data_IF_928659247779
#
_entry.id   IF_928659247779
#
_cell.length_a   1.000
_cell.length_b   1.000
_cell.length_c   1.000
_cell.angle_alpha   90.00
_cell.angle_beta   90.00
_cell.angle_gamma   90.00
#
_symmetry.space_group_name_H-M   'P 1'
#
loop_
_entity.id
_entity.type
_entity.pdbx_description
1 polymer ?
#
# COMPACT_ATOMS: atom_id res chain seq x y z
N UNK A 1 34.62 -86.41 24.88
CA UNK A 1 36.38 -86.76 25.25
C UNK A 1 37.21 -84.78 25.24
N UNK A 2 37.01 -84.09 26.31
CA UNK A 2 37.72 -84.38 27.15
C UNK A 2 38.76 -83.86 26.69
N UNK A 3 40.14 -83.01 27.19
CA UNK A 3 40.67 -82.54 27.75
C UNK A 3 41.39 -81.00 27.90
N UNK A 4 41.11 -80.29 29.21
CA UNK A 4 41.27 -79.51 29.63
C UNK A 4 42.63 -78.30 29.28
N UNK A 5 42.78 -77.22 29.25
CA UNK A 5 43.79 -76.22 29.40
C UNK A 5 43.58 -75.14 30.03
N UNK A 6 43.63 -74.98 31.17
CA UNK A 6 44.07 -74.23 32.72
C UNK A 6 43.93 -73.20 32.34
N UNK A 7 43.24 -71.98 33.26
CA UNK A 7 42.92 -70.52 33.39
C UNK A 7 44.29 -69.90 33.94
N UNK A 8 44.08 -68.61 33.49
CA UNK A 8 44.94 -67.17 33.82
C UNK A 8 44.05 -66.50 33.80
N UNK A 9 43.95 -66.03 35.48
CA UNK A 9 43.16 -64.78 35.44
C UNK A 9 43.94 -63.28 35.33
N UNK A 10 44.10 -62.79 34.93
CA UNK A 10 44.27 -61.13 34.75
C UNK A 10 43.50 -60.04 35.63
N UNK A 11 43.28 -59.95 36.97
CA UNK A 11 42.28 -58.50 37.03
C UNK A 11 43.02 -57.11 36.67
N UNK A 12 42.55 -56.16 35.67
CA UNK A 12 42.59 -55.00 36.33
C UNK A 12 42.05 -54.37 37.38
N UNK A 13 42.81 -53.70 37.85
CA UNK A 13 42.49 -52.77 38.97
C UNK A 13 41.01 -51.27 38.32
N UNK A 14 39.96 -51.52 38.84
CA UNK A 14 39.29 -50.23 38.51
C UNK A 14 40.20 -49.20 39.38
N UNK A 15 40.26 -48.46 38.64
CA UNK A 15 40.40 -46.90 38.84
C UNK A 15 39.03 -46.23 39.28
N UNK A 16 38.44 -46.04 40.63
CA UNK A 16 37.13 -45.18 40.90
C UNK A 16 37.70 -43.55 40.28
N UNK A 17 37.50 -42.72 39.61
CA UNK A 17 37.77 -41.86 39.06
C UNK A 17 36.49 -40.78 39.32
N UNK A 18 36.43 -40.49 40.65
CA UNK A 18 35.35 -39.06 40.79
C UNK A 18 34.63 -38.45 39.52
N UNK A 19 33.17 -38.43 39.08
CA UNK A 19 32.59 -37.98 38.39
C UNK A 19 32.64 -36.56 38.85
N UNK A 20 33.00 -35.33 38.29
CA UNK A 20 32.87 -34.00 38.71
C UNK A 20 31.51 -33.73 37.92
N UNK A 21 30.37 -33.57 38.29
CA UNK A 21 29.15 -32.99 37.82
C UNK A 21 29.42 -31.57 37.61
N UNK A 22 29.63 -31.55 36.31
CA UNK A 22 29.81 -30.60 35.09
C UNK A 22 27.81 -30.46 35.34
N UNK A 23 27.82 -29.13 35.92
CA UNK A 23 26.63 -28.95 35.39
C UNK A 23 26.44 -28.68 33.85
N UNK A 24 25.24 -28.75 33.30
CA UNK A 24 25.28 -28.52 31.57
C UNK A 24 25.28 -27.14 31.17
N UNK A 25 26.58 -26.14 30.81
CA UNK A 25 26.40 -25.22 30.87
C UNK A 25 24.95 -25.07 29.41
N UNK A 26 24.53 -23.95 29.94
CA UNK A 26 23.26 -23.52 29.55
C UNK A 26 23.68 -23.11 27.44
N UNK A 27 23.18 -24.03 26.98
CA UNK A 27 23.53 -23.89 25.24
C UNK A 27 23.21 -22.59 24.81
N UNK A 28 24.05 -21.63 24.43
CA UNK A 28 24.04 -20.49 24.08
C UNK A 28 22.77 -20.33 23.55
N UNK A 29 21.83 -19.55 23.38
CA UNK A 29 20.44 -19.49 22.84
C UNK A 29 20.58 -19.32 21.20
N UNK A 30 20.30 -20.19 20.36
CA UNK A 30 20.48 -19.70 18.79
C UNK A 30 20.34 -17.94 18.76
N UNK A 31 20.45 -17.72 18.37
CA UNK A 31 20.40 -15.73 17.70
C UNK A 31 19.54 -15.92 16.57
N UNK A 32 18.32 -16.06 16.76
CA UNK A 32 17.14 -15.67 15.66
C UNK A 32 18.25 -15.23 14.50
N UNK A 33 18.26 -15.28 13.48
CA UNK A 33 18.70 -14.39 12.47
C UNK A 33 17.02 -13.52 11.73
N UNK A 34 17.77 -12.58 11.39
CA UNK A 34 16.87 -11.51 10.48
C UNK A 34 15.87 -12.14 9.09
N UNK A 35 16.54 -13.19 8.77
CA UNK A 35 14.93 -14.01 7.57
C UNK A 35 14.73 -15.02 8.53
N UNK A 36 15.05 -15.44 9.92
CA UNK A 36 14.12 -16.48 10.12
C UNK A 36 13.11 -15.63 10.85
N UNK A 37 13.20 -14.29 11.31
CA UNK A 37 12.19 -13.29 11.54
C UNK A 37 11.45 -12.43 10.64
N UNK A 38 12.05 -12.49 9.42
CA UNK A 38 11.51 -12.20 8.45
C UNK A 38 10.32 -13.13 7.65
N UNK A 39 10.78 -14.26 7.71
CA UNK A 39 9.60 -15.77 7.26
C UNK A 39 8.93 -16.15 8.15
N UNK A 40 8.28 -15.81 9.61
CA UNK A 40 8.11 -15.79 10.83
C UNK A 40 6.79 -14.72 10.45
N UNK A 41 7.30 -13.28 10.15
CA UNK A 41 6.50 -12.41 9.99
C UNK A 41 5.39 -12.22 8.81
N UNK A 42 6.21 -12.90 7.32
CA UNK A 42 5.43 -13.25 6.37
C UNK A 42 4.20 -14.48 6.61
N UNK A 43 4.26 -15.03 7.60
CA UNK A 43 3.34 -15.87 8.14
C UNK A 43 2.33 -15.66 9.39
N UNK A 44 2.82 -14.34 10.11
CA UNK A 44 2.13 -13.99 10.64
C UNK A 44 1.22 -12.51 10.12
N UNK A 45 1.52 -11.95 9.12
CA UNK A 45 0.68 -11.31 7.96
C UNK A 45 -0.03 -12.00 6.84
N UNK A 46 -0.09 -13.24 6.73
CA UNK A 46 -0.87 -14.46 5.64
C UNK A 46 -1.80 -14.41 6.96
N UNK A 47 -1.67 -14.83 8.55
CA UNK A 47 -2.47 -15.38 9.68
C UNK A 47 -3.63 -14.37 9.95
N UNK A 48 -2.77 -12.66 9.67
CA UNK A 48 -4.07 -11.62 9.64
C UNK A 48 -5.13 -11.63 9.16
N UNK A 49 -4.68 -11.98 7.48
CA UNK A 49 -5.22 -12.20 6.65
C UNK A 49 -6.55 -13.44 6.58
N UNK A 50 -6.40 -13.75 7.66
CA UNK A 50 -7.77 -14.81 8.01
C UNK A 50 -8.70 -14.09 8.78
N UNK A 51 -8.54 -12.98 9.87
CA UNK A 51 -9.48 -11.88 10.63
C UNK A 51 -9.89 -11.25 9.71
N UNK A 52 -8.51 -10.71 8.86
CA UNK A 52 -9.11 -8.75 8.17
C UNK A 52 -9.02 -9.38 6.36
N UNK A 53 -9.91 -9.59 5.53
CA UNK A 53 -9.50 -9.63 4.12
C UNK A 53 -9.01 -9.35 3.38
N UNK A 54 -9.27 -7.50 4.23
CA UNK A 54 -8.49 -6.57 3.16
C UNK A 54 -6.60 -6.42 4.15
N UNK A 55 -6.64 -7.34 4.68
CA UNK A 55 -5.32 -6.88 5.19
C UNK A 55 -4.19 -7.21 4.55
N UNK A 56 -4.09 -8.16 3.06
CA UNK A 56 -2.93 -8.90 1.88
C UNK A 56 -3.39 -8.12 1.06
N UNK A 57 -3.17 -7.11 0.88
CA UNK A 57 -3.15 -6.63 -0.48
C UNK A 57 -2.21 -7.39 -1.80
N UNK A 58 -1.15 -7.74 -1.51
CA UNK A 58 -0.43 -8.48 -2.57
C UNK A 58 0.37 -9.39 -1.82
N UNK A 59 0.38 -10.79 -2.41
CA UNK A 59 1.54 -11.76 -1.76
C UNK A 59 1.36 -13.06 -3.43
N UNK A 60 2.93 -12.99 -3.28
CA UNK A 60 3.72 -13.34 -3.96
C UNK A 60 5.25 -14.40 -3.59
N UNK A 61 4.65 -14.93 -2.52
CA UNK A 61 5.82 -15.96 -2.03
C UNK A 61 5.64 -17.18 -1.90
N UNK A 62 5.60 -18.39 -1.53
CA UNK A 62 5.57 -19.98 -1.67
C UNK A 62 4.40 -19.63 -1.18
N UNK A 63 3.65 -20.13 -2.58
CA UNK A 63 2.18 -20.75 -1.76
C UNK A 63 1.90 -21.99 -0.79
N UNK A 64 2.63 -22.69 -0.18
CA UNK A 64 2.09 -23.24 0.50
C UNK A 64 2.39 -22.58 1.89
N UNK A 65 3.01 -21.81 2.03
CA UNK A 65 2.80 -20.76 3.17
C UNK A 65 1.38 -19.89 3.46
N UNK A 66 0.72 -19.51 2.24
CA UNK A 66 -0.44 -19.08 2.18
C UNK A 66 -1.58 -20.43 2.51
N UNK A 67 -1.19 -21.54 2.18
CA UNK A 67 -1.85 -22.99 2.49
C UNK A 67 -1.62 -23.02 3.85
N UNK A 68 -0.64 -22.81 4.63
CA UNK A 68 -0.48 -23.01 5.97
C UNK A 68 -1.17 -22.26 6.83
N UNK A 69 -1.61 -21.04 6.27
CA UNK A 69 -2.14 -19.64 7.01
C UNK A 69 -3.51 -19.87 6.83
N UNK A 70 -4.28 -21.24 6.24
CA UNK A 70 -5.93 -21.25 6.72
C UNK A 70 -6.34 -21.20 7.61
N UNK A 71 -5.81 -22.06 8.63
CA UNK A 71 -6.05 -22.05 9.83
C UNK A 71 -6.24 -21.18 10.99
N UNK A 72 -7.02 -20.07 11.22
CA UNK A 72 -7.48 -18.69 12.01
C UNK A 72 -6.42 -19.18 13.21
N UNK A 73 -5.77 -18.64 13.87
CA UNK A 73 -4.58 -18.67 14.05
C UNK A 73 -5.39 -17.10 15.55
N UNK A 74 -5.25 -17.63 16.67
CA UNK A 74 -6.30 -16.64 17.85
C UNK A 74 -5.41 -15.19 17.57
N UNK A 75 -6.25 -14.41 17.23
CA UNK A 75 -5.64 -12.45 17.67
C UNK A 75 -4.43 -12.71 18.88
N UNK A 76 -4.72 -12.52 19.55
CA UNK A 76 -3.75 -13.42 20.92
C UNK A 76 -2.54 -13.79 20.82
N UNK A 77 -2.81 -14.87 19.78
CA UNK A 77 -1.10 -15.28 19.73
C UNK A 77 -0.45 -14.90 18.72
N UNK A 78 -1.38 -13.77 17.56
CA UNK A 78 -0.69 -13.38 16.70
C UNK A 78 -0.06 -12.03 17.24
N UNK A 79 -0.47 -11.44 18.25
CA UNK A 79 -0.03 -10.29 19.25
C UNK A 79 1.57 -10.63 19.88
N UNK A 80 1.10 -12.01 20.49
CA UNK A 80 2.12 -12.59 21.24
C UNK A 80 2.98 -13.00 20.61
N UNK A 81 3.29 -13.67 19.28
CA UNK A 81 4.25 -13.79 18.25
C UNK A 81 4.99 -12.95 17.40
N UNK A 82 4.07 -11.31 17.49
CA UNK A 82 4.70 -9.89 16.87
C UNK A 82 5.64 -9.64 18.02
N UNK A 83 4.94 -9.99 19.04
CA UNK A 83 6.16 -8.49 20.51
C UNK A 83 7.04 -9.80 20.28
N UNK A 84 7.06 -11.11 20.41
CA UNK A 84 8.61 -11.89 20.27
C UNK A 84 9.65 -11.81 19.32
N UNK A 85 8.42 -11.49 18.12
CA UNK A 85 9.71 -11.29 16.90
C UNK A 85 10.32 -10.03 17.13
N UNK A 86 9.56 -8.81 17.40
CA UNK A 86 10.18 -7.51 17.81
C UNK A 86 11.19 -7.47 19.15
N UNK A 87 11.28 -8.38 19.63
CA UNK A 87 11.70 -8.11 20.65
C UNK A 87 13.37 -9.38 20.36
N UNK A 88 13.14 -10.32 19.41
CA UNK A 88 14.03 -10.83 18.56
C UNK A 88 15.05 -9.98 18.28
N UNK A 89 14.37 -9.09 17.27
CA UNK A 89 14.90 -8.23 16.31
C UNK A 89 15.54 -7.07 16.25
N UNK A 90 15.29 -6.35 17.80
CA UNK A 90 15.94 -6.08 18.81
C UNK A 90 17.83 -6.33 19.12
N UNK A 91 17.49 -7.63 20.05
CA UNK A 91 18.30 -8.31 20.41
C UNK A 91 19.60 -8.63 19.47
N UNK A 92 19.32 -8.44 18.36
CA UNK A 92 20.48 -8.63 16.46
C UNK A 92 21.26 -7.56 16.81
N UNK A 93 22.47 -7.82 16.86
CA UNK A 93 23.73 -6.69 17.10
C UNK A 93 23.68 -5.77 15.13
N UNK A 94 23.82 -4.62 15.77
CA UNK A 94 24.03 -3.55 14.85
C UNK A 94 24.14 -3.96 13.72
N UNK A 95 24.17 -3.88 12.73
CA UNK A 95 24.78 -4.32 11.30
C UNK A 95 25.97 -3.11 10.94
N UNK A 96 27.08 -3.07 10.62
CA UNK A 96 27.75 -2.34 9.53
C UNK A 96 27.13 -1.86 7.99
N UNK A 97 26.50 -2.96 7.22
CA UNK A 97 25.57 -2.63 6.61
C UNK A 97 24.21 -1.77 6.09
N UNK A 98 24.34 -0.95 5.41
CA UNK A 98 23.29 0.10 5.91
C UNK A 98 21.95 -0.43 5.53
N UNK A 99 22.18 -1.83 4.56
CA UNK A 99 20.67 -1.86 3.74
C UNK A 99 20.19 -3.05 5.10
N UNK A 100 21.47 -3.81 5.39
CA UNK A 100 20.61 -4.47 6.48
C UNK A 100 20.32 -3.54 7.98
N UNK A 101 20.61 -2.76 8.21
CA UNK A 101 20.19 -1.59 9.20
C UNK A 101 18.69 -0.92 8.67
N UNK A 102 18.11 -0.78 7.56
CA UNK A 102 17.07 -0.05 7.21
C UNK A 102 16.22 -1.51 7.04
N UNK A 103 16.60 -2.63 6.70
CA UNK A 103 15.86 -4.06 6.86
C UNK A 103 15.28 -4.44 8.08
N UNK A 104 15.97 -3.78 9.11
CA UNK A 104 15.74 -3.99 10.61
C UNK A 104 14.85 -3.32 10.91
N UNK A 105 14.68 -1.97 10.78
CA UNK A 105 13.61 -0.51 10.88
C UNK A 105 12.81 -1.44 10.06
N UNK A 106 12.62 -1.51 9.26
CA UNK A 106 11.15 -1.63 8.27
C UNK A 106 10.70 -2.92 9.22
N UNK A 107 11.61 -4.10 9.32
CA UNK A 107 10.58 -5.40 9.93
C UNK A 107 9.93 -5.11 11.52
N UNK A 108 10.83 -4.17 12.07
CA UNK A 108 10.18 -3.60 13.24
C UNK A 108 9.01 -2.61 13.27
N UNK A 109 9.19 -1.76 12.55
CA UNK A 109 7.78 -0.79 11.91
C UNK A 109 6.56 -1.70 11.29
N UNK A 110 6.74 -2.72 10.75
CA UNK A 110 5.88 -3.54 10.24
C UNK A 110 5.15 -4.52 11.30
N UNK A 111 5.84 -5.04 12.31
CA UNK A 111 5.62 -5.63 13.59
C UNK A 111 4.91 -4.88 14.45
N UNK A 112 4.94 -3.55 14.67
CA UNK A 112 4.52 -2.85 15.07
C UNK A 112 2.99 -2.51 14.64
N UNK A 113 2.57 -2.06 12.98
CA UNK A 113 1.51 -2.03 12.52
C UNK A 113 0.50 -3.53 12.72
N UNK A 114 1.74 -4.18 12.70
CA UNK A 114 0.61 -5.85 12.90
C UNK A 114 0.12 -5.61 13.60
N UNK A 115 0.64 -5.41 15.25
CA UNK A 115 0.12 -5.31 16.85
C UNK A 115 -1.12 -4.39 16.99
N UNK A 116 -0.53 -3.39 16.47
CA UNK A 116 -1.90 -2.16 16.57
C UNK A 116 -3.38 -2.73 15.64
N UNK A 117 -3.01 -3.37 14.41
CA UNK A 117 -4.00 -4.04 13.58
C UNK A 117 -4.89 -4.91 14.92
N UNK A 118 -4.28 -6.06 15.45
CA UNK A 118 -4.53 -6.66 16.13
C UNK A 118 -5.35 -6.04 17.41
N UNK A 119 -4.81 -4.91 18.01
CA UNK A 119 -5.70 -4.32 18.99
C UNK A 119 -7.14 -3.51 18.11
N UNK A 120 -6.93 -2.93 17.34
CA UNK A 120 -7.98 -2.65 16.55
C UNK A 120 -9.03 -3.69 16.09
N UNK A 121 -9.07 -5.23 15.65
CA UNK A 121 -9.57 -6.16 15.82
C UNK A 121 -10.00 -6.71 16.60
N UNK A 122 -9.58 -7.07 18.15
CA UNK A 122 -9.37 -6.56 19.34
C UNK A 122 -11.07 -5.73 19.28
N UNK A 123 -11.46 -4.61 19.29
CA UNK A 123 -12.26 -3.75 19.58
C UNK A 123 -11.70 -2.66 20.14
N UNK A 124 -10.15 -2.06 20.21
CA UNK A 124 -9.57 -1.02 20.53
C UNK A 124 -10.15 -0.24 19.61
N UNK A 125 -10.22 1.15 19.83
CA UNK A 125 -10.68 2.74 18.92
C UNK A 125 -10.32 3.94 19.15
N UNK A 126 -8.94 3.89 18.24
CA UNK A 126 -7.79 5.20 18.10
C UNK A 126 -9.05 6.07 17.39
N UNK A 127 -8.19 7.36 17.87
CA UNK A 127 -8.36 8.72 17.23
C UNK A 127 -7.55 8.54 15.79
N UNK A 128 -7.99 9.50 14.50
CA UNK A 128 -7.35 9.37 13.53
C UNK A 128 -5.78 9.81 13.84
N UNK A 129 -5.60 10.43 14.23
CA UNK A 129 -4.10 10.57 14.03
C UNK A 129 -3.08 9.40 14.60
N UNK A 130 -3.55 8.99 15.72
CA UNK A 130 -3.00 8.00 16.57
C UNK A 130 -3.36 6.55 15.69
N UNK A 131 -4.21 6.14 15.15
CA UNK A 131 -4.64 5.30 14.08
C UNK A 131 -3.47 5.48 12.95
N UNK A 132 -3.40 6.24 12.33
CA UNK A 132 -2.81 7.16 11.03
C UNK A 132 -1.40 6.57 11.63
N UNK A 133 -0.50 7.02 12.97
CA UNK A 133 0.74 6.83 12.89
C UNK A 133 1.42 5.55 13.43
N UNK A 134 0.00 4.68 14.19
CA UNK A 134 0.60 3.62 14.39
C UNK A 134 0.23 2.52 13.64
N UNK A 135 -0.44 2.57 12.30
CA UNK A 135 -0.41 1.88 10.91
C UNK A 135 0.48 2.14 10.20
N UNK A 136 0.62 3.83 9.70
CA UNK A 136 1.07 4.26 8.39
C UNK A 136 2.72 5.06 9.08
N UNK A 137 3.25 4.96 10.12
CA UNK A 137 4.25 6.02 10.64
C UNK A 137 4.08 7.44 10.12
N UNK A 138 2.89 7.76 10.41
CA UNK A 138 2.57 9.63 9.74
C UNK A 138 1.41 9.56 10.15
N UNK A 139 1.81 11.09 10.04
CA UNK A 139 0.76 12.08 10.16
C UNK A 139 -0.13 13.25 9.43
N UNK A 140 -0.94 13.21 9.05
CA UNK A 140 -1.71 14.09 8.25
C UNK A 140 -1.68 15.49 8.73
N UNK A 141 -1.25 16.45 8.12
CA UNK A 141 -1.36 18.01 8.16
C UNK A 141 -3.14 18.54 8.69
N UNK A 142 -3.19 19.60 9.31
CA UNK A 142 -4.28 19.66 9.35
C UNK A 142 -4.82 21.47 8.50
N UNK A 143 -6.29 21.24 8.32
CA UNK A 143 -6.32 22.62 7.79
C UNK A 143 -7.27 23.24 8.52
N UNK A 144 -7.55 24.15 8.88
CA UNK A 144 -8.71 24.91 9.15
C UNK A 144 -9.60 25.33 8.19
N UNK A 145 -11.23 25.35 8.53
CA UNK A 145 -12.26 25.04 7.33
C UNK A 145 -12.08 27.13 6.20
N UNK A 146 -11.45 28.15 7.18
CA UNK A 146 -10.95 28.86 6.04
C UNK A 146 -9.96 28.45 4.88
N UNK A 147 -9.25 27.84 5.17
CA UNK A 147 -8.34 27.16 4.24
C UNK A 147 -9.34 26.62 3.49
N UNK A 148 -10.12 26.32 2.83
CA UNK A 148 -11.11 25.49 1.81
C UNK A 148 -11.55 26.50 1.71
N UNK A 149 -12.36 27.65 2.39
CA UNK A 149 -13.22 28.40 1.81
C UNK A 149 -12.50 29.59 1.57
N UNK A 150 -11.18 29.61 1.41
CA UNK A 150 -10.73 30.77 0.63
C UNK A 150 -10.00 30.22 -0.78
N UNK A 151 -10.09 28.45 -0.80
CA UNK A 151 -9.75 28.01 -2.33
C UNK A 151 -11.15 28.07 -2.87
N UNK A 152 -11.97 27.76 -1.84
CA UNK A 152 -13.75 27.91 -3.10
C UNK A 152 -13.95 29.04 -3.42
N UNK A 153 -13.29 30.14 -2.67
CA UNK A 153 -13.44 31.97 -2.99
C UNK A 153 -13.05 32.00 -4.27
N UNK A 154 -11.39 31.34 -4.53
CA UNK A 154 -11.50 31.66 -5.94
C UNK A 154 -11.69 30.72 -7.24
N UNK A 155 -12.20 29.80 -6.84
CA UNK A 155 -12.64 28.48 -7.61
C UNK A 155 -14.05 29.45 -8.15
N UNK A 156 -14.81 30.47 -7.19
CA UNK A 156 -16.70 30.53 -7.33
C UNK A 156 -16.05 31.06 -9.05
N UNK A 157 -15.54 32.28 -9.07
CA UNK A 157 -15.36 33.19 -10.45
C UNK A 157 -15.10 32.54 -11.81
N UNK A 158 -14.50 31.15 -11.42
CA UNK A 158 -14.16 30.62 -12.79
C UNK A 158 -14.88 29.66 -13.48
N UNK A 159 -16.34 29.86 -12.41
CA UNK A 159 -17.42 28.72 -12.64
C UNK A 159 -19.08 28.85 -13.15
N UNK A 160 -18.94 30.31 -13.73
CA UNK A 160 -19.88 31.25 -13.78
C UNK A 160 -21.18 30.60 -13.81
N UNK A 161 -22.25 30.63 -13.52
CA UNK A 161 -23.88 30.07 -14.08
C UNK A 161 -24.70 30.48 -12.58
N UNK A 162 -26.08 29.90 -12.49
CA UNK A 162 -27.16 29.77 -11.65
C UNK A 162 -26.50 28.56 -10.76
N UNK A 163 -27.32 28.41 -9.11
CA UNK A 163 -26.68 27.35 -8.43
C UNK A 163 -25.74 27.47 -7.47
N UNK A 164 -25.21 26.15 -6.90
CA UNK A 164 -24.44 25.68 -5.52
C UNK A 164 -22.68 25.92 -6.23
N UNK A 165 -21.59 26.65 -6.22
CA UNK A 165 -20.23 25.92 -6.55
C UNK A 165 -20.24 24.58 -7.01
N UNK A 166 -20.85 23.62 -5.89
CA UNK A 166 -20.71 21.88 -6.64
C UNK A 166 -21.42 22.11 -8.00
N UNK A 167 -23.10 22.36 -7.76
CA UNK A 167 -23.53 22.13 -9.35
C UNK A 167 -22.91 22.98 -10.77
N UNK A 168 -22.45 23.78 -9.97
CA UNK A 168 -22.00 25.00 -11.36
C UNK A 168 -20.25 23.67 -11.86
N UNK A 169 -19.56 23.20 -10.51
CA UNK A 169 -18.66 22.44 -10.85
C UNK A 169 -19.20 21.18 -11.65
N UNK A 170 -20.16 20.57 -11.57
CA UNK A 170 -20.30 19.05 -11.62
C UNK A 170 -21.39 19.43 -13.25
N UNK A 171 -21.69 20.34 -13.39
CA UNK A 171 -22.08 20.97 -15.15
C UNK A 171 -20.89 21.15 -15.72
N UNK A 172 -20.07 22.21 -15.55
CA UNK A 172 -18.88 22.46 -16.33
C UNK A 172 -17.64 21.05 -16.30
N UNK A 173 -17.82 19.94 -15.64
CA UNK A 173 -16.77 19.21 -15.67
C UNK A 173 -17.08 18.06 -16.73
N UNK A 174 -18.45 17.85 -17.02
CA UNK A 174 -19.25 16.92 -17.86
C UNK A 174 -18.76 17.03 -19.43
N UNK A 175 -18.09 17.76 -19.81
CA UNK A 175 -17.54 18.39 -20.94
C UNK A 175 -16.39 17.55 -21.32
N UNK A 176 -15.76 17.34 -20.21
CA UNK A 176 -14.61 16.44 -19.98
C UNK A 176 -14.65 15.05 -19.80
N UNK A 177 -15.68 14.22 -19.82
CA UNK A 177 -15.86 12.85 -19.29
C UNK A 177 -15.20 12.46 -21.16
N UNK A 178 -14.57 11.35 -20.79
CA UNK A 178 -13.84 10.30 -21.89
C UNK A 178 -15.29 9.40 -22.21
N UNK A 179 -15.84 9.50 -23.55
CA UNK A 179 -16.61 8.29 -23.98
C UNK A 179 -16.14 7.32 -23.50
N UNK A 180 -17.05 6.34 -23.44
CA UNK A 180 -17.03 4.89 -22.69
C UNK A 180 -16.30 4.11 -24.30
N UNK A 181 -16.49 4.33 -25.32
CA UNK A 181 -15.79 3.71 -26.40
C UNK A 181 -14.97 4.25 -27.18
N UNK A 182 -14.53 5.41 -26.19
CA UNK A 182 -12.80 5.53 -26.71
C UNK A 182 -12.15 5.46 -25.55
N UNK A 183 -12.62 5.03 -24.36
CA UNK A 183 -11.71 5.02 -22.71
C UNK A 183 -10.31 4.23 -23.14
N UNK A 184 -10.55 2.64 -23.41
CA UNK A 184 -9.54 1.63 -23.80
C UNK A 184 -8.60 2.60 -24.67
N UNK A 185 -9.09 3.10 -25.62
CA UNK A 185 -8.31 3.77 -26.72
C UNK A 185 -6.99 4.67 -25.78
N UNK A 186 -8.11 5.83 -25.25
CA UNK A 186 -7.04 6.76 -24.74
C UNK A 186 -6.41 6.28 -23.46
N UNK A 187 -6.34 4.91 -22.33
CA UNK A 187 -5.94 4.72 -21.57
C UNK A 187 -4.62 3.81 -22.28
N UNK A 188 -4.99 3.34 -23.04
CA UNK A 188 -3.50 2.68 -23.95
C UNK A 188 -2.65 3.72 -24.40
N UNK A 189 -2.94 5.24 -24.65
CA UNK A 189 -2.19 6.51 -25.25
C UNK A 189 -1.62 6.72 -23.79
N UNK A 190 -2.43 6.62 -23.06
CA UNK A 190 -1.32 7.04 -21.72
C UNK A 190 -0.84 6.47 -21.23
N UNK A 191 -0.35 5.14 -21.10
CA UNK A 191 0.07 3.75 -20.51
C UNK A 191 1.57 3.91 -21.67
N UNK A 192 1.40 3.99 -22.57
CA UNK A 192 2.48 3.89 -23.82
C UNK A 192 3.42 5.18 -23.16
N UNK A 193 2.64 6.63 -23.31
CA UNK A 193 3.42 7.76 -22.94
C UNK A 193 4.46 7.35 -21.36
N UNK A 194 3.77 6.95 -20.45
CA UNK A 194 4.07 6.67 -19.67
C UNK A 194 4.76 5.33 -19.09
N UNK A 195 5.18 4.58 -19.83
CA UNK A 195 6.01 3.13 -20.28
C UNK A 195 7.04 3.85 -20.72
N UNK A 196 7.09 4.61 -21.88
CA UNK A 196 8.13 5.29 -22.87
C UNK A 196 8.88 6.27 -21.68
N UNK A 197 8.22 7.15 -21.35
CA UNK A 197 9.20 8.27 -20.12
C UNK A 197 9.49 7.50 -18.83
N UNK A 198 9.13 6.24 -18.56
CA UNK A 198 9.38 5.50 -17.47
C UNK A 198 10.73 5.05 -17.81
N UNK A 199 11.29 4.54 -18.67
CA UNK A 199 11.99 3.74 -19.14
C UNK A 199 13.62 4.30 -19.48
N UNK A 200 13.08 6.19 -19.69
CA UNK A 200 14.26 6.98 -19.67
C UNK A 200 14.82 7.28 -18.02
N UNK A 201 13.74 7.03 -17.05
CA UNK A 201 14.16 6.70 -15.65
C UNK A 201 14.75 5.71 -14.67
N UNK A 202 14.12 4.18 -15.33
CA UNK A 202 14.41 3.35 -14.67
C UNK A 202 14.41 2.28 -15.41
N UNK A 203 15.41 1.37 -14.78
CA UNK A 203 15.70 -0.11 -15.81
C UNK A 203 14.60 -1.19 -15.12
N UNK A 204 13.76 -1.65 -15.91
CA UNK A 204 12.63 -2.64 -15.78
C UNK A 204 13.29 -4.20 -15.93
N UNK A 205 13.17 -5.16 -14.98
CA UNK A 205 13.17 -6.75 -15.56
C UNK A 205 12.56 -6.88 -17.05
N UNK A 206 12.91 -7.21 -18.20
CA UNK A 206 12.54 -7.45 -19.37
C UNK A 206 10.98 -8.13 -19.32
N UNK A 207 11.08 -8.85 -18.44
CA UNK A 207 9.67 -9.51 -18.54
C UNK A 207 8.84 -8.90 -17.85
N UNK A 208 8.64 -7.94 -17.32
CA UNK A 208 7.45 -6.76 -16.66
C UNK A 208 6.10 -6.45 -17.68
N UNK A 209 5.20 -6.56 -17.11
CA UNK A 209 3.94 -6.15 -17.87
C UNK A 209 2.93 -6.55 -16.94
N UNK A 210 2.15 -5.95 -17.36
CA UNK A 210 0.63 -5.69 -17.16
C UNK A 210 -0.50 -5.52 -17.95
N UNK A 211 -1.65 -6.31 -17.78
CA UNK A 211 -3.23 -6.15 -18.46
C UNK A 211 -4.25 -5.13 -17.54
N UNK A 212 -5.13 -4.44 -18.58
CA UNK A 212 -5.92 -3.62 -18.20
C UNK A 212 -7.05 -4.62 -18.38
N UNK A 213 -8.35 -4.45 -17.15
CA UNK A 213 -9.61 -4.65 -17.44
C UNK A 213 -10.51 -3.95 -17.14
N UNK A 214 -11.49 -3.66 -17.24
CA UNK A 214 -13.48 -2.90 -16.53
C UNK A 214 -13.66 -3.87 -16.28
N UNK A 215 -13.98 -3.25 -14.96
CA UNK A 215 -15.23 -3.47 -14.14
C UNK A 215 -15.90 -2.41 -13.21
N UNK A 216 -16.83 -3.30 -12.89
CA UNK A 216 -18.20 -2.40 -12.39
C UNK A 216 -18.26 -3.07 -10.79
N UNK A 217 -18.95 -2.55 -9.95
CA UNK A 217 -19.69 -2.41 -8.95
C UNK A 217 -18.54 -2.95 -7.64
N UNK A 218 -17.50 -1.81 -8.03
CA UNK A 218 -15.95 -1.79 -6.94
C UNK A 218 -15.81 -0.68 -6.26
N UNK A 219 -15.96 0.01 -4.75
CA UNK A 219 -15.62 0.66 -3.77
C UNK A 219 -14.27 1.89 -4.54
N UNK A 220 -13.57 0.89 -5.77
CA UNK A 220 -12.51 1.73 -5.95
C UNK A 220 -12.79 2.58 -7.00
N UNK A 221 -11.68 3.48 -8.01
CA UNK A 221 -11.80 3.89 -9.00
C UNK A 221 -10.52 3.38 -9.84
N UNK A 222 -9.42 2.40 -9.59
CA UNK A 222 -8.83 1.73 -9.86
C UNK A 222 -7.99 0.59 -8.97
N UNK A 223 -7.51 0.00 -9.77
CA UNK A 223 -6.83 -1.32 -8.80
C UNK A 223 -5.54 -2.04 -9.53
N UNK A 224 -4.63 -1.87 -9.41
CA UNK A 224 -2.80 -3.10 -9.16
C UNK A 224 -3.43 -4.35 -8.72
N UNK A 225 -4.01 -5.02 -9.18
CA UNK A 225 -3.46 -6.67 -8.78
C UNK A 225 -1.82 -7.14 -9.26
N UNK A 226 -0.81 -6.79 -8.15
CA UNK A 226 0.22 -7.16 -8.54
C UNK A 226 -0.03 -8.69 -8.22
N UNK A 227 0.93 -9.87 -9.12
CA UNK A 227 0.44 -11.26 -9.05
C UNK A 227 2.09 -12.13 -8.88
N UNK A 228 2.94 -11.42 -8.14
CA UNK A 228 4.31 -11.79 -9.03
C UNK A 228 4.94 -11.84 -10.12
N UNK A 229 5.79 -12.81 -10.50
CA UNK A 229 6.91 -12.47 -11.20
C UNK A 229 6.95 -11.61 -12.41
N UNK A 230 6.76 -10.56 -11.72
CA UNK A 230 6.56 -8.88 -12.37
C UNK A 230 4.99 -8.82 -13.42
N UNK A 231 4.30 -9.38 -12.84
CA UNK A 231 2.96 -9.41 -14.02
C UNK A 231 2.15 -8.80 -12.91
N UNK A 232 1.39 -8.02 -13.37
CA UNK A 232 0.05 -7.19 -12.44
C UNK A 232 -1.11 -7.11 -13.85
N UNK A 233 -2.39 -7.22 -12.98
CA UNK A 233 -3.93 -6.72 -13.66
C UNK A 233 -4.00 -5.73 -12.96
N UNK A 234 -4.23 -4.48 -14.24
CA UNK A 234 -4.66 -3.02 -13.90
C UNK A 234 -6.81 -3.28 -13.77
N UNK A 235 -7.33 -3.13 -13.11
CA UNK A 235 -8.31 -3.02 -12.61
C UNK A 235 -8.88 -1.67 -12.81
N UNK A 236 -9.96 -1.10 -13.78
CA UNK A 236 -10.74 0.32 -14.15
C UNK A 236 -12.11 -0.23 -14.03
N UNK A 237 -12.04 0.75 -12.52
CA UNK A 237 -13.96 0.69 -12.50
C UNK A 237 -14.66 1.75 -12.92
N UNK A 238 -15.46 1.39 -13.72
CA UNK A 238 -16.64 1.86 -14.84
C UNK A 238 -17.57 2.59 -14.66
N UNK A 239 -18.30 2.54 -13.61
CA UNK A 239 -19.28 2.56 -12.82
C UNK A 239 -19.48 4.01 -12.66
N UNK A 240 -18.77 4.88 -12.53
CA UNK A 240 -18.07 6.39 -12.57
C UNK A 240 -18.00 6.70 -13.21
N UNK A 241 -18.37 8.58 -14.09
CA UNK A 241 -17.80 9.03 -15.47
C UNK A 241 -16.12 8.61 -15.23
N UNK A 242 -15.79 8.41 -16.15
CA UNK A 242 -14.15 8.77 -15.95
C UNK A 242 -13.84 10.57 -16.79
N UNK A 243 -13.01 10.74 -16.15
CA UNK A 243 -12.55 12.34 -16.67
C UNK A 243 -11.45 12.46 -17.36
N UNK A 244 -10.66 13.07 -18.30
CA UNK A 244 -9.28 13.46 -19.12
C UNK A 244 -8.28 13.43 -18.22
N UNK A 245 -8.31 13.79 -17.33
CA UNK A 245 -7.30 14.13 -16.07
C UNK A 245 -7.04 12.70 -15.54
N UNK A 246 -8.06 11.92 -15.05
CA UNK A 246 -7.90 10.52 -14.83
C UNK A 246 -7.08 9.43 -15.81
N UNK A 247 -6.56 10.09 -17.11
CA UNK A 247 -6.47 8.94 -17.83
C UNK A 247 -4.53 8.82 -17.56
N UNK A 248 -4.02 9.92 -17.44
CA UNK A 248 -2.42 10.31 -17.19
C UNK A 248 -2.01 9.40 -15.56
N UNK A 249 -3.12 10.19 -14.98
CA UNK A 249 -2.45 9.76 -13.26
C UNK A 249 -3.30 8.30 -13.18
N UNK A 250 -4.16 7.66 -14.04
CA UNK A 250 -4.41 6.61 -13.56
C UNK A 250 -3.34 5.29 -13.94
N UNK A 251 -3.15 5.86 -15.55
CA UNK A 251 -2.03 5.23 -16.09
C UNK A 251 -0.35 4.82 -15.68
N UNK A 252 -0.28 6.36 -14.77
CA UNK A 252 0.87 6.60 -14.53
C UNK A 252 0.68 5.69 -12.66
N UNK A 253 -0.43 6.41 -11.91
CA UNK A 253 -0.24 5.48 -10.54
C UNK A 253 -0.15 3.99 -10.46
N UNK A 254 -1.07 3.10 -11.27
CA UNK A 254 -1.46 1.96 -11.45
C UNK A 254 -0.28 1.04 -12.39
N UNK A 255 0.38 1.96 -13.07
CA UNK A 255 1.18 1.72 -14.17
C UNK A 255 2.48 2.12 -13.84
N UNK A 256 3.10 2.73 -14.72
CA UNK A 256 4.42 3.46 -14.97
C UNK A 256 4.35 4.54 -14.76
N UNK A 257 5.32 5.17 -13.61
CA UNK A 257 6.29 3.81 -12.30
C UNK A 257 5.37 3.74 -12.01
N UNK A 258 3.89 3.65 -11.30
CA UNK A 258 3.75 3.70 -9.90
C UNK A 258 3.58 1.83 -9.34
N UNK A 259 2.31 1.40 -9.03
CA UNK A 259 2.44 0.82 -8.36
C UNK A 259 2.54 -0.88 -9.39
N UNK A 260 2.54 -1.04 -10.40
CA UNK A 260 3.27 -2.24 -11.15
C UNK A 260 4.80 -2.08 -11.23
N UNK A 261 5.35 -0.96 -10.73
CA UNK A 261 6.54 -0.69 -11.29
C UNK A 261 7.79 -0.86 -9.86
N UNK A 262 6.91 -0.20 -9.08
CA UNK A 262 7.30 -0.49 -7.80
C UNK A 262 7.54 -1.91 -7.00
N UNK A 263 5.93 -2.89 -7.30
CA UNK A 263 6.49 -3.90 -7.15
C UNK A 263 7.17 -5.11 -7.86
N UNK A 264 6.99 -4.57 -9.35
CA UNK A 264 8.32 -4.97 -9.80
C UNK A 264 9.80 -5.00 -9.30
N UNK A 265 9.94 -4.25 -9.08
CA UNK A 265 11.31 -3.46 -8.35
C UNK A 265 11.63 -4.08 -7.06
N UNK A 266 10.64 -4.30 -5.68
CA UNK A 266 10.78 -4.98 -4.94
C UNK A 266 11.49 -6.48 -5.32
N UNK A 267 10.64 -6.87 -6.03
CA UNK A 267 10.47 -8.40 -6.40
C UNK A 267 11.56 -8.63 -6.98
N UNK A 268 12.26 -7.71 -8.01
CA UNK A 268 14.22 -8.08 -8.37
C UNK A 268 14.85 -7.85 -7.24
N UNK A 269 14.58 -6.61 -6.80
CA UNK A 269 15.61 -6.37 -5.93
C UNK A 269 15.90 -6.36 -4.32
N UNK A 270 14.78 -7.44 -3.69
CA UNK A 270 15.00 -6.86 -2.41
C UNK A 270 14.28 -8.65 -2.09
N UNK A 271 13.23 -9.56 -2.85
CA UNK A 271 13.07 -10.91 -2.70
C UNK A 271 13.54 -11.30 -3.78
N UNK A 272 14.64 -11.01 -4.81
CA UNK A 272 15.07 -12.08 -6.01
C UNK A 272 17.05 -12.50 -5.45
N UNK A 273 16.96 -11.17 -5.88
CA UNK A 273 18.41 -10.70 -5.00
C UNK A 273 18.89 -10.84 -4.27
N UNK A 274 17.99 -10.50 -3.03
CA UNK A 274 18.55 -10.31 -1.50
C UNK A 274 18.27 -11.69 -0.97
N UNK A 275 17.29 -12.50 -1.59
CA UNK A 275 16.26 -13.45 -0.87
C UNK A 275 15.42 -12.95 0.93
N UNK A 276 14.93 -11.12 0.73
CA UNK A 276 14.40 -10.67 1.63
C UNK A 276 12.97 -10.98 1.07
N UNK A 277 12.58 -12.43 1.98
CA UNK A 277 10.69 -12.68 1.51
C UNK A 277 9.90 -11.97 2.49
N UNK A 278 10.26 -10.82 3.14
CA UNK A 278 9.14 -10.05 3.65
C UNK A 278 8.87 -9.25 2.93
N UNK A 279 9.68 -8.62 1.98
CA UNK A 279 8.75 -7.84 0.64
C UNK A 279 8.06 -9.03 -0.16
N UNK A 280 8.02 -10.05 -0.12
CA UNK A 280 7.06 -10.92 -1.00
C UNK A 280 5.34 -11.10 -0.39
N UNK A 281 5.35 -10.10 0.75
CA UNK A 281 3.74 -9.75 1.11
C UNK A 281 3.41 -7.83 1.20
N UNK A 282 2.51 -7.99 1.07
CA UNK A 282 2.13 -5.97 1.29
C UNK A 282 0.86 -6.21 2.22
N UNK A 283 1.25 -6.12 3.51
CA UNK A 283 -0.38 -5.34 4.02
C UNK A 283 -0.27 -4.13 3.86
N UNK A 284 -1.45 -4.26 3.43
CA UNK A 284 -2.46 -2.73 3.85
C UNK A 284 -2.21 -2.03 4.74
N UNK A 285 -2.54 -2.32 5.98
CA UNK A 285 -2.65 -1.52 6.68
C UNK A 285 -0.94 -1.53 7.83
N UNK A 286 -0.14 -0.09 6.68
CA UNK A 286 1.22 -0.62 7.50
C UNK A 286 1.88 0.41 6.84
N UNK A 287 3.20 1.04 6.98
CA UNK A 287 4.00 2.20 6.59
C UNK A 287 4.68 1.60 5.17
N UNK A 288 4.52 0.84 4.55
CA UNK A 288 4.74 0.40 3.66
C UNK A 288 3.31 0.62 2.24
N UNK A 289 2.29 1.16 2.94
CA UNK A 289 1.00 1.35 2.16
C UNK A 289 1.18 2.90 1.82
N UNK A 290 1.59 3.75 2.81
CA UNK A 290 2.28 5.21 2.76
C UNK A 290 3.46 5.04 1.50
N UNK A 291 4.10 4.48 1.33
CA UNK A 291 5.43 3.96 0.94
C UNK A 291 5.16 4.05 -0.60
N UNK A 292 4.21 2.98 -0.50
CA UNK A 292 3.67 2.66 -1.96
C UNK A 292 2.82 3.83 -2.94
N UNK A 293 1.52 4.08 -1.85
CA UNK A 293 0.89 4.82 -2.66
C UNK A 293 1.30 6.75 -3.13
N UNK A 294 2.16 7.33 -1.96
CA UNK A 294 3.09 7.99 -2.01
C UNK A 294 3.81 8.04 -3.47
N UNK A 295 4.77 6.90 -3.80
CA UNK A 295 5.30 6.43 -4.68
C UNK A 295 4.43 6.78 -6.39
N UNK A 296 3.70 5.75 -5.87
CA UNK A 296 2.23 5.91 -7.28
C UNK A 296 1.76 7.38 -7.65
N UNK A 297 1.60 7.95 -6.33
CA UNK A 297 1.02 9.77 -6.88
C UNK A 297 2.12 10.28 -7.23
N UNK A 298 3.21 10.11 -6.57
CA UNK A 298 4.28 11.22 -7.28
C UNK A 298 4.93 10.35 -8.72
N UNK A 299 4.52 9.31 -8.87
CA UNK A 299 4.75 8.93 -10.39
C UNK A 299 4.90 9.41 -11.76
N UNK A 300 3.49 10.02 -11.38
CA UNK A 300 3.34 11.15 -12.60
C UNK A 300 3.88 12.28 -13.11
N UNK A 301 4.57 12.86 -11.61
CA UNK A 301 5.52 13.94 -11.77
C UNK A 301 7.49 13.35 -12.50
N UNK A 302 7.26 12.02 -11.83
CA UNK A 302 8.87 11.55 -12.47
C UNK A 302 8.28 11.53 -13.71
N UNK A 303 7.06 11.33 -14.72
CA UNK A 303 7.26 10.80 -16.38
C UNK A 303 6.97 12.59 -16.88
N UNK A 304 5.85 13.15 -15.96
CA UNK A 304 5.21 14.04 -16.66
C UNK A 304 5.94 15.28 -15.91
N UNK A 305 6.57 16.27 -16.56
CA UNK A 305 6.28 17.93 -16.02
C UNK A 305 5.04 18.13 -16.42
N UNK A 306 4.79 19.42 -15.60
CA UNK A 306 3.13 20.22 -15.70
C UNK A 306 3.41 20.48 -17.34
N UNK A 307 4.46 21.36 -18.25
CA UNK A 307 4.03 21.45 -19.67
C UNK A 307 3.89 20.49 -20.54
N UNK A 308 4.17 19.17 -20.32
CA UNK A 308 5.01 18.07 -21.19
C UNK A 308 3.54 17.51 -20.85
N UNK A 309 3.06 17.29 -19.47
CA UNK A 309 1.90 17.06 -19.48
C UNK A 309 0.29 17.52 -20.40
N UNK A 310 0.42 18.92 -20.29
CA UNK A 310 -0.49 19.82 -20.88
C UNK A 310 -0.19 19.45 -22.58
N UNK A 311 0.97 19.90 -22.58
CA UNK A 311 1.65 19.49 -24.33
C UNK A 311 0.93 18.22 -25.00
N UNK A 312 0.98 16.83 -23.92
CA UNK A 312 0.71 15.54 -24.52
C UNK A 312 -0.99 15.23 -24.35
N UNK A 313 -1.44 15.81 -23.77
CA UNK A 313 -2.92 15.82 -23.47
C UNK A 313 -3.43 16.66 -24.23
N UNK A 314 -3.14 17.94 -24.73
CA UNK A 314 -3.72 18.64 -25.76
C UNK A 314 -3.30 17.83 -27.37
N UNK A 315 -2.41 17.38 -28.15
CA UNK A 315 -1.81 16.96 -28.61
C UNK A 315 -3.02 15.80 -28.94
N UNK A 316 -2.68 14.76 -28.02
CA UNK A 316 -3.09 13.40 -27.94
C UNK A 316 -4.30 12.58 -27.48
N UNK A 317 -4.23 12.87 -25.66
CA UNK A 317 -5.72 12.44 -25.33
C UNK A 317 -6.56 13.23 -25.41
N UNK A 318 -6.77 14.20 -25.77
CA UNK A 318 -7.96 15.18 -25.60
C UNK A 318 -8.43 14.87 -26.93
N UNK A 319 -8.08 15.22 -28.47
CA UNK A 319 -8.34 14.33 -29.53
C UNK A 319 -8.70 12.98 -29.60
N UNK A 320 -7.89 12.42 -29.37
CA UNK A 320 -8.68 10.65 -28.91
C UNK A 320 -9.84 10.16 -28.02
N UNK A 321 -9.58 11.91 -26.95
CA UNK A 321 -11.55 11.21 -26.34
C UNK A 321 -12.44 11.90 -27.06
N UNK A 322 -12.02 12.66 -28.28
CA UNK A 322 -13.01 13.63 -29.14
C UNK A 322 -13.58 15.16 -27.83
N UNK A 323 -12.38 15.59 -26.89
CA UNK A 323 -12.55 16.79 -26.55
C UNK A 323 -11.96 17.75 -27.01
N UNK A 324 -12.56 19.15 -27.32
CA UNK A 324 -11.78 20.25 -27.62
C UNK A 324 -10.71 20.78 -26.97
N UNK A 325 -9.57 20.78 -27.72
CA UNK A 325 -8.33 20.74 -26.96
C UNK A 325 -8.19 22.53 -26.40
N UNK A 326 -8.90 23.43 -27.07
CA UNK A 326 -8.70 24.86 -26.49
C UNK A 326 -9.40 25.10 -25.12
N UNK A 327 -9.63 24.25 -25.08
CA UNK A 327 -10.26 24.88 -22.97
C UNK A 327 -8.82 23.44 -22.32
N UNK A 328 -8.03 23.33 -22.90
CA UNK A 328 -7.12 23.12 -21.52
C UNK A 328 -6.56 23.36 -20.44
N UNK A 329 -6.26 24.47 -20.91
CA UNK A 329 -5.64 25.76 -19.76
C UNK A 329 -6.66 25.91 -19.42
N UNK A 330 -8.26 26.26 -19.62
CA UNK A 330 -9.02 27.01 -18.28
C UNK A 330 -9.37 25.50 -17.57
N UNK A 331 -9.49 24.08 -18.47
CA UNK A 331 -9.44 23.09 -17.66
C UNK A 331 -8.15 22.55 -16.28
N UNK A 332 -7.38 23.06 -16.50
CA UNK A 332 -6.21 22.50 -15.34
C UNK A 332 -6.00 24.32 -14.22
N UNK A 333 -6.63 25.03 -15.23
CA UNK A 333 -6.79 26.04 -13.66
C UNK A 333 -7.77 25.91 -12.44
N UNK A 334 -9.12 25.36 -13.27
CA UNK A 334 -9.73 24.83 -12.34
C UNK A 334 -9.00 23.67 -11.48
N UNK A 335 -8.78 22.83 -12.16
CA UNK A 335 -8.18 21.61 -11.40
C UNK A 335 -6.95 21.55 -10.26
N UNK A 336 -6.09 22.49 -10.59
CA UNK A 336 -5.17 23.19 -9.90
C UNK A 336 -5.71 24.06 -8.56
N UNK A 337 -6.96 23.99 -8.52
CA UNK A 337 -7.45 24.73 -7.26
C UNK A 337 -8.49 23.20 -6.67
N UNK A 338 -9.04 22.52 -7.18
CA UNK A 338 -9.56 21.71 -6.62
C UNK A 338 -8.77 20.55 -6.00
N UNK A 339 -7.44 20.28 -6.77
CA UNK A 339 -6.44 19.26 -5.99
C UNK A 339 -6.09 19.77 -4.64
N UNK A 340 -6.23 21.16 -4.47
CA UNK A 340 -5.83 22.10 -2.95
C UNK A 340 -6.67 21.60 -2.01
N UNK A 341 -7.95 21.11 -2.30
CA UNK A 341 -9.23 20.70 -1.83
C UNK A 341 -8.99 19.65 -1.22
N UNK A 342 -8.16 18.75 -1.78
CA UNK A 342 -8.29 17.30 -1.24
C UNK A 342 -8.35 16.89 -0.19
N UNK A 343 -7.38 17.61 1.01
CA UNK A 343 -7.42 17.74 2.54
C UNK A 343 -8.64 18.18 3.46
N UNK A 344 -9.42 18.23 2.19
CA UNK A 344 -11.06 17.92 2.97
C UNK A 344 -11.40 16.66 3.18
N UNK A 345 -10.92 15.99 2.48
CA UNK A 345 -11.31 14.56 2.76
C UNK A 345 -10.56 13.98 4.20
N UNK A 346 -9.25 14.68 4.11
CA UNK A 346 -8.53 14.30 5.95
C UNK A 346 -9.13 14.89 6.71
N UNK A 347 -10.00 16.01 6.44
CA UNK A 347 -10.64 16.46 7.92
C UNK A 347 -11.67 15.89 8.05
N UNK A 348 -12.58 15.77 7.43
CA UNK A 348 -13.53 14.69 7.56
C UNK A 348 -13.52 13.72 7.91
N UNK A 349 -12.53 13.14 7.76
CA UNK A 349 -12.26 11.46 8.28
C UNK A 349 -11.60 11.65 9.54
N UNK A 350 -10.90 12.83 9.62
CA UNK A 350 -10.40 13.03 11.32
C UNK A 350 -11.91 13.31 11.98
N UNK A 351 -12.29 14.07 11.90
CA UNK A 351 -13.69 14.64 12.68
C UNK A 351 -14.47 13.13 12.79
N UNK A 352 -14.86 12.27 12.14
CA UNK A 352 -15.66 11.22 11.78
C UNK A 352 -14.79 9.75 12.37
N UNK A 353 -13.69 9.96 12.64
CA UNK A 353 -13.34 8.53 13.46
C UNK A 353 -12.98 9.39 14.73
N UNK A 354 -12.75 10.50 14.80
CA UNK A 354 -12.73 10.50 16.23
C UNK A 354 -14.12 11.14 17.48
N UNK A 355 -15.38 10.44 16.21
CA UNK A 355 -16.74 10.66 16.98
C UNK A 355 -17.29 11.80 16.80
N UNK A 356 -16.73 13.26 16.62
CA UNK A 356 -16.78 14.05 16.66
C UNK A 356 -18.10 14.76 15.67
N UNK A 357 -18.52 13.99 14.44
CA UNK A 357 -19.75 14.03 13.57
C UNK A 357 -19.74 12.82 13.13
N UNK A 358 -21.33 12.89 13.07
CA UNK A 358 -21.75 11.85 12.10
C UNK A 358 -20.99 11.41 10.81
N UNK A 359 -21.85 10.20 10.04
CA UNK A 359 -21.68 9.81 8.67
C UNK A 359 -22.20 10.86 7.60
N UNK A 360 -23.51 11.76 7.75
CA UNK A 360 -24.28 12.19 7.28
C UNK A 360 -23.63 14.14 7.02
N UNK A 361 -23.40 14.24 8.75
CA UNK A 361 -21.77 15.74 8.54
C UNK A 361 -20.71 15.45 7.97
N UNK A 362 -20.25 14.30 7.93
CA UNK A 362 -19.01 13.99 7.19
C UNK A 362 -19.62 14.08 5.39
N UNK A 363 -20.06 13.40 4.87
CA UNK A 363 -21.08 13.78 3.50
C UNK A 363 -21.31 15.24 3.34
N UNK A 364 -21.96 15.83 4.26
CA UNK A 364 -21.91 17.37 4.29
C UNK A 364 -20.57 18.05 3.86
N UNK A 365 -19.98 17.62 5.11
CA UNK A 365 -18.47 17.95 4.80
C UNK A 365 -17.81 18.14 3.34
N UNK A 366 -18.11 16.57 2.97
CA UNK A 366 -17.15 16.30 1.51
C UNK A 366 -17.95 17.52 0.23
N UNK A 367 -19.12 17.39 0.53
CA UNK A 367 -19.71 18.40 -0.73
C UNK A 367 -19.62 19.53 -0.73
N UNK A 368 -19.51 20.12 0.56
CA UNK A 368 -18.76 21.37 0.30
C UNK A 368 -17.58 21.57 0.26
N UNK A 369 -16.38 21.21 0.90
CA UNK A 369 -15.29 21.44 0.72
C UNK A 369 -14.50 20.52 0.29
N UNK A 370 -15.01 19.33 -0.51
CA UNK A 370 -14.52 18.32 -1.21
C UNK A 370 -14.95 18.25 -2.79
N UNK A 371 -15.88 19.33 -2.81
CA UNK A 371 -16.96 19.21 -4.21
C UNK A 371 -17.31 17.92 -4.43
N UNK A 372 -17.69 16.85 -4.06
CA UNK A 372 -17.99 15.69 -3.87
C UNK A 372 -19.75 15.57 -4.51
N UNK A 373 -20.34 15.03 -5.48
CA UNK A 373 -21.90 14.79 -5.64
C UNK A 373 -22.14 14.08 -4.38
N UNK A 374 -23.24 13.97 -3.99
CA UNK A 374 -24.20 13.13 -3.14
C UNK A 374 -23.72 12.18 -2.92
N UNK A 375 -23.85 11.47 -4.06
CA UNK A 375 -23.81 9.58 -4.14
C UNK A 375 -22.31 9.76 -3.45
N UNK A 376 -21.23 10.51 -4.54
CA UNK A 376 -19.57 10.70 -4.21
C UNK A 376 -19.45 10.53 -2.22
N UNK A 377 -20.14 11.94 -1.86
CA UNK A 377 -19.12 12.04 -0.94
C UNK A 377 -20.16 10.68 0.36
N UNK A 378 -21.20 10.12 -0.03
CA UNK A 378 -21.77 8.87 0.47
C UNK A 378 -20.74 8.12 0.38
N UNK A 379 -20.18 7.84 -0.49
CA UNK A 379 -19.55 6.72 -0.78
C UNK A 379 -18.20 6.53 -0.59
N UNK A 380 -17.55 8.11 -0.37
CA UNK A 380 -16.67 8.69 0.27
C UNK A 380 -16.76 8.14 2.36
N UNK A 381 -17.87 8.91 2.74
CA UNK A 381 -17.65 8.08 4.08
C UNK A 381 -17.94 6.48 4.83
N UNK A 382 -18.30 5.95 3.93
CA UNK A 382 -18.24 4.05 3.37
C UNK A 382 -16.89 3.80 3.25
N UNK A 383 -15.94 4.47 2.46
CA UNK A 383 -14.73 4.23 2.70
C UNK A 383 -13.93 4.78 3.23
N UNK A 384 -14.20 5.55 3.93
CA UNK A 384 -13.54 6.30 5.41
C UNK A 384 -13.71 5.13 6.56
N UNK A 385 -14.79 5.11 6.37
CA UNK A 385 -15.56 3.98 7.65
C UNK A 385 -14.73 2.33 7.61
N UNK A 386 -14.21 2.26 6.40
CA UNK A 386 -14.15 1.34 5.97
C UNK A 386 -12.97 0.62 6.21
N UNK A 387 -11.98 1.39 5.28
CA UNK A 387 -10.23 1.58 5.47
C UNK A 387 -9.34 3.12 6.03
#
# INVERSE_FOLDING_TARGET
MKCASVVLVFLPLLAASTADGATPSPTPARVTSANEIAEAYVKLVLAMGQHDPDYVDAYYGPPEWKKQSQEKKPLDAIMFEATRLRDQLAKISKSTDEMERLRRGYLTKQLSALEARVRILNGERLKFDEESQALYDALAPTFAETHFQEILARLEPKLPGEGTLLQRYENWRRAFVIPKDKLDTVFQLAIKACRERTLAHIKLPPSENFSVESVTKKPWGAFNWYKGIYRSIIQVNTDLPVYIDRAIDLAAHEGYPGHHVYNALLEKNLVRDRGWVEFSVYPLFSPQSLIAEGTANFGREVVFTKPERLEFEKKVLWPAAGIEPSRVEEFYTVQDLVEKLTYATNEAAREYVNGEIDANAAATWLQKYALMDGKRAEQATKFIKKY
#
